data_IF_384497177778
#
_entry.id   IF_384497177778
#
_cell.length_a   1.000
_cell.length_b   1.000
_cell.length_c   1.000
_cell.angle_alpha   90.00
_cell.angle_beta   90.00
_cell.angle_gamma   90.00
#
_symmetry.space_group_name_H-M   'P 1'
#
loop_
_entity.id
_entity.type
_entity.pdbx_description
1 polymer ?
2 non-polymer ?
3 non-polymer ?
4 water ?
#
# COMPACT_ATOMS: atom_id res chain seq x y z
N UNK A 20 10.46 14.29 -1.60
CA UNK A 20 11.20 13.11 -1.06
C UNK A 20 10.31 11.92 -0.61
N UNK A 21 10.09 10.94 -1.51
CA UNK A 21 9.20 9.82 -1.19
C UNK A 21 9.78 8.85 -0.17
N UNK A 22 8.90 8.22 0.60
CA UNK A 22 9.28 7.04 1.39
C UNK A 22 9.12 5.83 0.47
N UNK A 23 10.12 4.95 0.44
CA UNK A 23 10.16 3.85 -0.55
C UNK A 23 10.54 2.56 0.15
N UNK A 24 9.94 1.45 -0.27
CA UNK A 24 10.17 0.16 0.42
C UNK A 24 9.66 -0.94 -0.46
N UNK A 25 10.28 -2.11 -0.38
CA UNK A 25 9.70 -3.33 -0.92
C UNK A 25 8.64 -3.90 0.00
N UNK A 26 7.60 -4.46 -0.59
CA UNK A 26 6.52 -5.04 0.19
C UNK A 26 5.94 -6.27 -0.50
N UNK A 27 5.50 -7.27 0.28
CA UNK A 27 4.79 -8.41 -0.31
C UNK A 27 3.33 -8.03 -0.49
N UNK A 28 2.78 -8.32 -1.66
CA UNK A 28 1.36 -8.12 -1.90
C UNK A 28 0.60 -9.18 -1.09
N UNK A 29 -0.27 -8.70 -0.20
CA UNK A 29 -1.10 -9.56 0.68
C UNK A 29 -2.52 -9.58 0.16
N UNK A 30 -3.30 -10.58 0.56
CA UNK A 30 -4.69 -10.72 0.14
C UNK A 30 -5.48 -11.41 1.25
N UNK A 31 -6.69 -10.94 1.53
CA UNK A 31 -7.56 -11.69 2.43
C UNK A 31 -8.00 -12.93 1.63
N UNK A 32 -7.80 -14.12 2.21
CA UNK A 32 -8.08 -15.32 1.42
C UNK A 32 -9.51 -15.36 0.90
N UNK A 33 -9.62 -15.69 -0.39
CA UNK A 33 -10.90 -15.84 -1.11
C UNK A 33 -11.57 -14.53 -1.57
N UNK A 34 -10.89 -13.40 -1.37
CA UNK A 34 -11.40 -12.11 -1.80
C UNK A 34 -10.59 -11.70 -3.03
N UNK A 35 -11.07 -10.73 -3.79
CA UNK A 35 -10.34 -10.26 -5.01
C UNK A 35 -9.35 -9.13 -4.74
N UNK A 36 -9.49 -8.48 -3.60
CA UNK A 36 -8.68 -7.30 -3.37
C UNK A 36 -7.34 -7.62 -2.66
N UNK A 37 -6.36 -6.76 -2.86
CA UNK A 37 -5.02 -6.99 -2.36
C UNK A 37 -4.58 -5.72 -1.66
N UNK A 38 -3.50 -5.81 -0.90
CA UNK A 38 -2.98 -4.66 -0.19
C UNK A 38 -1.53 -4.90 0.16
N UNK A 39 -0.87 -3.81 0.58
CA UNK A 39 0.46 -3.88 1.18
C UNK A 39 0.40 -3.35 2.63
N UNK A 40 1.15 -3.99 3.52
CA UNK A 40 1.36 -3.48 4.85
C UNK A 40 2.40 -2.36 4.80
N UNK A 41 2.15 -1.29 5.55
CA UNK A 41 3.10 -0.16 5.62
C UNK A 41 4.10 -0.51 6.73
N UNK A 42 5.38 -0.66 6.38
CA UNK A 42 6.37 -1.19 7.32
C UNK A 42 7.04 -0.14 8.21
N UNK A 43 6.33 0.90 8.60
CA UNK A 43 6.86 1.87 9.57
C UNK A 43 5.72 2.44 10.37
N UNK A 44 6.04 3.21 11.40
CA UNK A 44 5.04 3.73 12.31
C UNK A 44 4.32 4.93 11.64
N UNK A 45 3.20 4.63 10.98
CA UNK A 45 2.43 5.65 10.24
C UNK A 45 1.95 6.80 11.16
N UNK A 46 1.52 6.47 12.38
CA UNK A 46 1.02 7.48 13.32
C UNK A 46 2.14 8.50 13.62
N UNK A 47 3.34 8.03 13.96
CA UNK A 47 4.46 8.96 14.19
C UNK A 47 4.87 9.74 12.92
N UNK A 48 5.01 9.05 11.79
CA UNK A 48 5.52 9.68 10.59
C UNK A 48 4.56 10.68 9.94
N UNK A 49 3.27 10.32 9.83
CA UNK A 49 2.29 11.17 9.16
C UNK A 49 1.27 11.85 10.10
N UNK A 50 1.19 11.40 11.34
CA UNK A 50 0.14 11.87 12.24
C UNK A 50 -1.02 10.89 12.26
N UNK A 51 -1.98 11.15 13.14
CA UNK A 51 -3.12 10.26 13.40
C UNK A 51 -4.07 10.13 12.23
N UNK A 52 -4.88 9.07 12.22
CA UNK A 52 -5.98 9.00 11.26
C UNK A 52 -5.58 8.46 9.91
N UNK A 53 -6.50 8.55 8.93
CA UNK A 53 -6.24 8.12 7.55
C UNK A 53 -5.29 9.08 6.90
N UNK A 54 -4.49 8.56 5.97
CA UNK A 54 -3.51 9.39 5.28
C UNK A 54 -3.73 9.27 3.77
N UNK A 55 -4.04 10.38 3.13
CA UNK A 55 -4.13 10.42 1.68
C UNK A 55 -2.73 10.53 1.09
N UNK A 56 -2.41 9.64 0.14
CA UNK A 56 -1.04 9.56 -0.42
C UNK A 56 -1.04 9.54 -1.94
N UNK A 57 0.02 10.09 -2.54
CA UNK A 57 0.35 9.79 -3.92
C UNK A 57 1.34 8.63 -3.79
N UNK A 58 0.94 7.45 -4.26
CA UNK A 58 1.75 6.25 -4.15
C UNK A 58 2.19 5.78 -5.54
N UNK A 59 3.21 4.93 -5.61
CA UNK A 59 3.51 4.18 -6.85
C UNK A 59 3.72 2.73 -6.48
N UNK A 60 3.37 1.80 -7.37
CA UNK A 60 3.63 0.38 -7.16
C UNK A 60 4.41 -0.02 -8.39
N UNK A 61 5.68 -0.40 -8.22
CA UNK A 61 6.60 -0.56 -9.36
C UNK A 61 6.44 0.58 -10.34
N UNK A 62 6.41 1.81 -9.82
CA UNK A 62 6.39 2.98 -10.70
C UNK A 62 5.02 3.40 -11.20
N UNK A 63 4.00 2.55 -10.96
CA UNK A 63 2.65 2.84 -11.47
C UNK A 63 1.92 3.71 -10.46
N UNK A 64 1.48 4.94 -10.86
CA UNK A 64 0.95 5.89 -9.90
C UNK A 64 -0.43 5.53 -9.37
N UNK A 65 -0.65 5.80 -8.09
CA UNK A 65 -1.98 5.60 -7.51
C UNK A 65 -2.19 6.60 -6.38
N UNK A 66 -3.38 7.22 -6.36
CA UNK A 66 -3.77 8.11 -5.26
C UNK A 66 -4.85 7.45 -4.40
N UNK A 67 -4.59 7.36 -3.09
CA UNK A 67 -5.50 6.66 -2.19
C UNK A 67 -5.12 6.86 -0.74
N UNK A 68 -5.54 5.95 0.13
CA UNK A 68 -5.46 6.16 1.58
C UNK A 68 -4.71 5.02 2.26
N UNK A 69 -3.73 5.39 3.08
CA UNK A 69 -3.28 4.47 4.11
C UNK A 69 -4.32 4.44 5.22
N UNK A 70 -4.82 3.26 5.53
CA UNK A 70 -5.88 3.15 6.54
C UNK A 70 -5.42 2.27 7.68
N UNK A 71 -6.02 2.50 8.84
CA UNK A 71 -5.67 1.82 10.07
C UNK A 71 -6.52 0.57 10.16
N UNK A 72 -5.91 -0.54 10.51
CA UNK A 72 -6.75 -1.63 10.79
C UNK A 72 -6.72 -1.69 12.34
N UNK A 73 -6.24 -2.73 12.98
CA UNK A 73 -6.11 -2.64 14.43
C UNK A 73 -4.74 -2.06 14.67
N UNK A 74 -4.66 -0.93 15.36
CA UNK A 74 -3.37 -0.28 15.60
C UNK A 74 -2.37 -1.30 16.12
N UNK A 75 -1.19 -1.35 15.50
CA UNK A 75 -0.75 -0.44 14.46
C UNK A 75 -0.18 -1.05 13.16
N UNK A 76 -0.62 -2.20 12.63
CA UNK A 76 -1.47 -2.34 11.40
C UNK A 76 -2.01 -1.17 10.56
N UNK A 77 -1.22 -0.79 9.55
CA UNK A 77 -1.67 0.13 8.48
C UNK A 77 -1.48 -0.52 7.11
N UNK A 78 -2.46 -0.34 6.23
CA UNK A 78 -2.39 -0.89 4.91
C UNK A 78 -2.72 0.12 3.83
N UNK A 79 -2.27 -0.21 2.63
CA UNK A 79 -2.66 0.54 1.43
C UNK A 79 -3.19 -0.47 0.46
N UNK A 80 -4.39 -0.27 -0.06
CA UNK A 80 -5.01 -1.20 -1.02
C UNK A 80 -4.29 -1.16 -2.36
N UNK A 81 -4.22 -2.31 -3.04
CA UNK A 81 -3.64 -2.42 -4.37
C UNK A 81 -4.73 -2.90 -5.32
N UNK A 82 -5.23 -1.99 -6.15
CA UNK A 82 -6.40 -2.28 -6.98
C UNK A 82 -6.08 -3.36 -8.00
N UNK A 83 -7.11 -4.15 -8.35
CA UNK A 83 -7.01 -5.20 -9.36
C UNK A 83 -6.46 -4.68 -10.69
N UNK A 84 -6.89 -3.50 -11.12
CA UNK A 84 -6.44 -2.98 -12.40
C UNK A 84 -4.95 -2.60 -12.39
N UNK A 85 -4.46 -2.09 -11.27
CA UNK A 85 -3.04 -1.80 -11.17
C UNK A 85 -2.22 -3.09 -11.15
N UNK A 86 -2.72 -4.09 -10.42
CA UNK A 86 -2.05 -5.37 -10.39
C UNK A 86 -1.87 -5.98 -11.78
N UNK A 87 -2.89 -5.83 -12.63
CA UNK A 87 -2.79 -6.25 -14.05
C UNK A 87 -1.80 -5.38 -14.85
N UNK A 88 -1.77 -4.08 -14.58
CA UNK A 88 -0.85 -3.19 -15.26
C UNK A 88 0.61 -3.55 -15.00
N UNK A 89 0.94 -3.99 -13.78
CA UNK A 89 2.33 -4.28 -13.46
C UNK A 89 2.62 -5.79 -13.44
N UNK A 90 1.57 -6.59 -13.62
CA UNK A 90 1.69 -8.05 -13.69
C UNK A 90 2.16 -8.65 -12.40
N UNK A 91 1.57 -8.21 -11.29
CA UNK A 91 1.95 -8.69 -9.95
C UNK A 91 0.70 -9.13 -9.18
N UNK A 92 0.82 -10.26 -8.47
CA UNK A 92 -0.28 -10.85 -7.71
C UNK A 92 0.09 -11.09 -6.23
N UNK A 93 -0.92 -11.41 -5.37
CA UNK A 93 -0.59 -11.80 -4.00
C UNK A 93 0.56 -12.79 -3.90
N UNK A 94 1.49 -12.49 -3.00
CA UNK A 94 2.67 -13.31 -2.85
C UNK A 94 3.86 -12.68 -3.56
N UNK A 95 3.61 -11.93 -4.63
CA UNK A 95 4.71 -11.20 -5.30
C UNK A 95 5.17 -10.00 -4.48
N UNK A 96 6.45 -9.67 -4.59
CA UNK A 96 7.02 -8.46 -4.04
C UNK A 96 6.75 -7.28 -5.00
N UNK A 97 6.49 -6.10 -4.44
CA UNK A 97 6.29 -4.84 -5.21
C UNK A 97 7.06 -3.67 -4.54
N UNK A 98 7.72 -2.82 -5.32
CA UNK A 98 8.40 -1.65 -4.78
C UNK A 98 7.39 -0.50 -4.67
N UNK A 99 7.20 0.03 -3.47
CA UNK A 99 6.17 1.04 -3.22
C UNK A 99 6.86 2.37 -2.87
N UNK A 100 6.35 3.48 -3.38
CA UNK A 100 6.78 4.81 -2.87
C UNK A 100 5.55 5.56 -2.37
N UNK A 101 5.75 6.47 -1.42
CA UNK A 101 4.67 7.21 -0.80
C UNK A 101 5.04 8.68 -0.60
N UNK A 102 4.08 9.54 -0.92
CA UNK A 102 4.14 10.97 -0.67
C UNK A 102 2.79 11.45 -0.12
N UNK A 103 2.78 12.15 1.03
CA UNK A 103 1.50 12.54 1.64
C UNK A 103 0.83 13.67 0.85
N UNK A 104 -0.51 13.70 0.87
CA UNK A 104 -1.30 14.73 0.18
C UNK A 104 -2.20 15.57 1.10
X LIG B 1 8.99 2.98 12.36
X LIG C 1 -8.28 4.79 8.87
X LIG D 1 -1.59 -7.66 8.50
X LIG D 1 -1.96 -6.31 9.09
X LIG D 1 -1.72 -7.60 7.09
X LIG D 1 -0.88 -4.85 8.84
#
# INVERSE_FOLDING_TARGET
XKKTLPKTEAPSSVGNGSDSPIEFDAIIRQVPDMDAAYVEIPFDVKTVYGKGRVRVNATFDGYPYTGYIVRMGLPCHILGLRQDIRRAIGKQPGDSVYVTLLPL
CL CL
CL CL
BME C1 C2 O1 S2
#
